data_IF_257481556036
#
_entry.id   IF_257481556036
#
_cell.length_a   1.000
_cell.length_b   1.000
_cell.length_c   1.000
_cell.angle_alpha   90.00
_cell.angle_beta   90.00
_cell.angle_gamma   90.00
#
_symmetry.space_group_name_H-M   'P 1'
#
loop_
_entity.id
_entity.type
_entity.pdbx_description
1 polymer ?
#
# COMPACT_ATOMS: atom_id res chain seq x y z
N UNK A 1 -1.45 -12.23 -5.19
CA UNK A 1 -0.79 -12.72 -5.96
C UNK A 1 -2.03 -13.57 -7.33
N UNK A 2 -3.08 -13.92 -6.82
CA UNK A 2 -4.22 -14.49 -8.16
C UNK A 2 -4.75 -13.68 -8.58
N UNK A 3 -4.64 -12.10 -8.69
CA UNK A 3 -5.23 -11.10 -9.37
C UNK A 3 -5.07 -11.55 -10.92
N UNK A 4 -5.96 -11.12 -12.03
CA UNK A 4 -5.80 -10.94 -12.89
C UNK A 4 -4.58 -10.08 -13.43
N UNK A 5 -3.80 -10.16 -14.30
CA UNK A 5 -3.00 -8.94 -15.04
C UNK A 5 -2.71 -8.79 -16.22
N UNK A 6 -3.57 -7.85 -16.22
CA UNK A 6 -3.41 -7.58 -18.30
C UNK A 6 -2.87 -6.37 -18.60
N UNK A 7 -2.43 -6.51 -19.64
CA UNK A 7 -1.39 -5.16 -20.08
C UNK A 7 -1.69 -4.22 -19.99
N UNK A 8 -1.55 -3.55 -19.53
CA UNK A 8 -2.45 -2.33 -19.20
C UNK A 8 -1.50 -1.29 -18.33
N UNK A 9 -1.47 -0.18 -18.13
CA UNK A 9 -1.11 1.01 -17.51
C UNK A 9 -1.75 0.97 -15.83
N UNK A 10 -1.08 0.53 -14.78
CA UNK A 10 -1.79 1.01 -13.35
C UNK A 10 -1.63 1.76 -12.85
N UNK A 11 -2.76 2.31 -12.54
CA UNK A 11 -2.89 4.14 -12.67
C UNK A 11 -3.62 3.96 -10.92
N UNK A 12 -3.12 4.87 -9.59
CA UNK A 12 -3.92 4.88 -8.85
C UNK A 12 -5.52 5.35 -9.30
N UNK A 13 -6.02 5.82 -10.48
CA UNK A 13 -7.54 6.05 -10.45
C UNK A 13 -8.36 4.45 -11.07
N UNK A 14 -7.69 3.51 -11.59
CA UNK A 14 -7.84 2.28 -12.03
C UNK A 14 -8.03 1.65 -10.54
N UNK A 15 -7.35 1.79 -9.53
CA UNK A 15 -7.57 0.99 -8.31
C UNK A 15 -8.76 2.21 -7.46
N UNK A 16 -8.44 3.03 -7.70
CA UNK A 16 -9.92 3.85 -6.52
C UNK A 16 -11.08 3.35 -7.56
N UNK A 17 -11.16 3.34 -8.96
CA UNK A 17 -12.74 2.97 -9.15
C UNK A 17 -12.66 1.50 -9.05
N UNK A 18 -11.84 0.41 -8.99
CA UNK A 18 -12.26 -0.81 -8.37
C UNK A 18 -12.48 -1.33 -7.13
N UNK A 19 -12.17 -0.30 -6.09
CA UNK A 19 -12.52 -0.72 -4.38
C UNK A 19 -14.01 0.12 -4.69
N UNK A 20 -14.05 1.91 -5.54
CA UNK A 20 -15.70 1.67 -5.32
C UNK A 20 -16.71 0.56 -6.13
N UNK A 21 -16.58 0.04 -7.44
CA UNK A 21 -16.85 -1.08 -7.74
C UNK A 21 -17.35 -2.26 -7.44
N UNK A 22 -16.34 -2.45 -6.31
CA UNK A 22 -16.04 -3.84 -5.08
C UNK A 22 -16.96 -3.40 -3.93
N UNK A 23 -17.29 -2.51 -3.30
CA UNK A 23 -17.95 -2.56 -2.50
C UNK A 23 -19.41 -1.99 -2.98
N UNK A 24 -19.62 -1.25 -4.41
CA UNK A 24 -20.99 -0.99 -4.38
C UNK A 24 -21.30 -2.60 -5.03
N UNK A 25 -20.76 -2.78 -5.72
CA UNK A 25 -21.31 -4.73 -6.53
C UNK A 25 -21.56 -5.56 -5.49
N UNK A 26 -20.44 -6.06 -4.67
CA UNK A 26 -20.07 -7.39 -4.21
C UNK A 26 -20.25 -7.33 -2.74
N UNK A 27 -19.79 -5.91 -1.88
CA UNK A 27 -20.14 -5.98 -0.71
C UNK A 27 -21.71 -4.79 -0.34
N UNK A 28 -21.84 -4.02 -0.76
CA UNK A 28 -23.10 -3.24 -0.90
C UNK A 28 -23.15 -3.08 0.39
N UNK A 29 -23.23 -2.47 0.89
CA UNK A 29 -23.20 -2.08 2.43
C UNK A 29 -22.03 -1.06 2.69
N UNK A 30 -22.24 -0.61 4.02
CA UNK A 30 -21.05 0.77 4.36
C UNK A 30 -20.30 -0.33 4.81
N UNK A 31 -18.68 -0.07 4.51
CA UNK A 31 -17.69 -0.71 4.99
C UNK A 31 -16.68 -0.06 5.76
N UNK A 32 -16.07 -0.66 6.71
CA UNK A 32 -14.96 -0.22 6.75
C UNK A 32 -13.60 -0.78 5.92
N UNK A 33 -12.36 0.02 5.55
CA UNK A 33 -11.96 -0.32 4.97
C UNK A 33 -10.34 -0.11 5.94
N UNK A 34 -9.35 -1.27 6.29
CA UNK A 34 -7.90 -1.57 6.15
C UNK A 34 -6.84 -1.26 4.89
N UNK A 35 -6.06 -0.59 4.81
CA UNK A 35 -5.12 -0.50 3.95
C UNK A 35 -3.51 0.00 4.04
N UNK A 36 -2.82 -0.92 3.40
CA UNK A 36 -1.34 -1.10 3.95
C UNK A 36 -0.57 0.23 2.95
N UNK A 37 0.09 0.82 3.12
CA UNK A 37 1.14 1.53 2.39
C UNK A 37 0.57 2.10 1.55
N UNK A 38 0.78 2.55 0.02
CA UNK A 38 0.51 2.97 -0.90
C UNK A 38 -1.12 2.50 -1.33
N UNK A 39 -1.59 2.12 -1.16
CA UNK A 39 -3.03 1.15 -1.18
C UNK A 39 -3.92 2.26 -0.53
N UNK A 40 -3.41 3.01 0.87
CA UNK A 40 -3.95 4.18 1.59
C UNK A 40 -4.01 4.70 0.85
N UNK A 41 -3.88 5.22 -0.21
CA UNK A 41 -4.27 6.64 -1.23
C UNK A 41 -4.89 6.39 -1.68
N UNK A 42 -5.32 4.90 -2.41
CA UNK A 42 -6.25 4.89 -3.35
C UNK A 42 -7.45 4.74 -2.31
N UNK A 43 -7.39 4.37 -1.50
CA UNK A 43 -8.80 3.94 -0.45
C UNK A 43 -9.36 5.78 -0.07
N UNK A 44 -8.36 6.54 0.55
CA UNK A 44 -8.47 7.78 0.25
C UNK A 44 -9.14 8.33 -0.89
N UNK A 45 -9.02 8.38 -1.87
CA UNK A 45 -9.27 9.04 -2.75
C UNK A 45 -10.40 8.40 -3.89
N UNK A 46 -10.97 6.76 -2.71
CA UNK A 46 -12.14 6.09 -3.30
C UNK A 46 -12.69 6.79 -2.44
N UNK A 47 -12.67 6.83 -0.95
CA UNK A 47 -13.64 7.37 0.07
C UNK A 47 -14.13 8.61 -0.62
N UNK A 48 -13.41 9.80 -1.27
CA UNK A 48 -13.84 11.14 -1.76
C UNK A 48 -14.75 10.60 -2.75
N UNK A 49 -14.81 10.20 -3.75
CA UNK A 49 -15.49 9.76 -4.46
C UNK A 49 -17.46 9.13 -3.77
N UNK A 50 -17.27 8.63 -2.94
CA UNK A 50 -18.46 7.91 -2.40
C UNK A 50 -18.36 8.07 -0.84
N UNK A 51 -18.19 8.64 -0.08
CA UNK A 51 -18.27 8.66 1.26
C UNK A 51 -19.30 7.85 1.89
N UNK A 52 -20.63 8.06 1.72
CA UNK A 52 -21.46 7.20 2.28
C UNK A 52 -21.05 5.80 2.74
N UNK A 53 -20.43 5.11 1.65
CA UNK A 53 -20.08 3.63 1.69
C UNK A 53 -19.41 3.37 1.80
N UNK A 54 -18.43 4.38 2.90
CA UNK A 54 -17.24 4.06 4.34
C UNK A 54 -17.70 4.34 5.64
N UNK A 55 -17.35 3.50 6.52
CA UNK A 55 -17.67 3.80 8.12
C UNK A 55 -16.63 4.13 8.05
N UNK A 56 -15.26 3.36 8.42
CA UNK A 56 -14.46 3.59 9.14
C UNK A 56 -12.70 3.47 8.30
N UNK A 57 -11.63 4.40 8.27
CA UNK A 57 -10.82 3.71 7.49
C UNK A 57 -9.27 3.57 8.79
N UNK A 58 -8.83 2.63 8.38
CA UNK A 58 -7.69 2.27 9.11
C UNK A 58 -6.46 2.11 8.10
N UNK A 59 -5.76 3.30 8.16
CA UNK A 59 -4.44 3.03 7.32
C UNK A 59 -3.43 2.68 8.12
N UNK A 60 -2.58 1.71 7.58
CA UNK A 60 -1.16 0.89 7.90
C UNK A 60 -0.42 1.30 7.58
N UNK A 61 1.10 2.17 7.77
CA UNK A 61 2.15 2.39 7.43
C UNK A 61 1.84 3.35 5.93
N UNK A 62 0.86 4.53 6.42
CA UNK A 62 0.73 4.98 4.61
C UNK A 62 2.06 5.77 3.91
N UNK A 63 2.06 5.55 2.94
CA UNK A 63 3.33 6.29 2.04
C UNK A 63 3.13 8.04 2.24
N UNK A 64 4.39 8.48 2.07
CA UNK A 64 4.20 9.88 2.81
C UNK A 64 3.78 10.57 1.29
N UNK A 65 2.81 11.77 2.04
CA UNK A 65 2.31 12.36 0.71
C UNK A 65 3.17 13.32 -0.07
N UNK A 66 4.68 13.43 0.53
CA UNK A 66 5.69 13.68 -0.83
C UNK A 66 6.02 12.87 -1.67
N UNK A 67 6.07 11.59 -1.42
CA UNK A 67 6.49 9.92 -2.04
C UNK A 67 5.18 10.39 -3.28
N UNK A 68 4.09 10.09 -2.42
CA UNK A 68 2.75 10.17 -3.91
C UNK A 68 2.76 10.90 -4.51
N UNK A 69 2.93 12.26 -4.59
CA UNK A 69 2.99 13.61 -4.76
C UNK A 69 3.75 13.99 -6.19
N UNK A 70 4.97 12.95 -6.51
CA UNK A 70 5.86 12.68 -7.38
C UNK A 70 5.33 12.19 -9.14
N UNK A 71 5.18 12.88 -9.64
CA UNK A 71 4.46 12.54 -10.96
C UNK A 71 5.98 12.01 -11.76
N UNK A 72 4.77 11.17 -12.94
CA UNK A 72 5.94 10.43 -13.57
C UNK A 72 6.78 11.83 -14.47
N UNK A 73 7.90 11.30 -14.69
CA UNK A 73 9.41 12.36 -15.01
C UNK A 73 9.81 11.24 -16.91
N UNK A 74 10.30 12.21 -17.27
CA UNK A 74 11.05 11.20 -18.35
C UNK A 74 12.03 9.99 -18.06
N UNK A 75 12.60 9.99 -16.62
CA UNK A 75 13.32 9.04 -16.27
C UNK A 75 12.89 7.89 -15.71
N UNK A 76 11.87 8.23 -15.36
CA UNK A 76 10.36 6.95 -14.50
C UNK A 76 9.58 6.76 -15.72
N UNK A 77 9.50 7.28 -16.81
CA UNK A 77 9.31 6.85 -18.03
C UNK A 77 9.76 5.44 -18.96
N UNK A 78 11.36 5.89 -18.94
CA UNK A 78 12.06 5.08 -19.49
C UNK A 78 12.33 3.96 -18.46
N UNK A 79 11.87 3.97 -17.45
CA UNK A 79 12.33 2.51 -16.37
C UNK A 79 10.78 1.78 -16.84
N UNK A 80 9.74 2.64 -17.30
CA UNK A 80 8.82 2.04 -16.85
C UNK A 80 8.66 0.92 -18.45
N UNK A 81 8.93 1.75 -19.35
CA UNK A 81 9.33 1.31 -20.62
C UNK A 81 10.13 -0.03 -20.86
N UNK A 82 11.17 0.04 -20.41
CA UNK A 82 12.32 -0.81 -20.29
C UNK A 82 12.07 -1.87 -19.29
N UNK A 83 10.82 -2.02 -18.33
CA UNK A 83 10.33 -2.95 -17.81
C UNK A 83 8.93 -3.75 -18.73
N UNK A 84 8.88 -3.08 -19.60
CA UNK A 84 7.39 -3.32 -20.72
C UNK A 84 7.89 -4.09 -21.82
N UNK A 85 9.41 -4.43 -22.29
CA UNK A 85 10.30 -4.58 -23.01
C UNK A 85 10.10 -6.09 -22.41
N UNK A 86 9.30 -7.41 -23.27
CA UNK A 86 9.12 -8.63 -23.15
C UNK A 86 10.20 -9.04 -21.70
N UNK A 87 11.73 -9.07 -22.78
CA UNK A 87 12.76 -10.01 -22.44
C UNK A 87 13.61 -9.37 -21.26
N UNK A 88 13.52 -7.42 -21.66
CA UNK A 88 14.61 -6.98 -20.14
C UNK A 88 13.73 -7.12 -19.01
N UNK A 89 12.17 -6.57 -19.50
CA UNK A 89 11.06 -6.46 -18.43
C UNK A 89 10.78 -7.78 -17.17
N UNK A 90 11.26 -9.02 -18.39
CA UNK A 90 10.94 -10.35 -17.55
C UNK A 90 11.70 -10.71 -16.60
N UNK A 91 13.31 -9.96 -17.43
CA UNK A 91 14.91 -9.91 -16.54
C UNK A 91 14.61 -9.55 -15.11
N UNK A 92 14.42 -8.30 -15.10
CA UNK A 92 14.36 -7.58 -14.38
C UNK A 92 13.78 -7.65 -13.61
N UNK A 93 12.15 -8.47 -13.96
CA UNK A 93 11.16 -8.50 -12.73
C UNK A 93 11.86 -9.89 -12.14
N UNK A 94 12.15 -11.04 -12.05
CA UNK A 94 12.81 -12.11 -11.91
C UNK A 94 14.02 -11.66 -10.73
N UNK A 95 14.95 -10.70 -11.09
CA UNK A 95 15.79 -10.14 -10.67
C UNK A 95 15.33 -9.68 -9.04
N UNK A 96 14.19 -8.95 -9.08
CA UNK A 96 13.86 -8.23 -7.99
C UNK A 96 12.45 -9.11 -7.17
N UNK A 97 12.63 -10.34 -7.73
CA UNK A 97 11.21 -11.04 -7.25
C UNK A 97 12.52 -12.61 -6.64
N UNK A 98 13.46 -12.29 -7.18
CA UNK A 98 14.25 -13.62 -6.49
C UNK A 98 14.43 -13.36 -4.79
N UNK A 99 14.72 -14.67 -4.69
CA UNK A 99 14.23 -15.22 -3.12
C UNK A 99 14.59 -14.37 -2.05
N UNK A 100 16.42 -14.27 -2.98
CA UNK A 100 17.25 -13.30 -1.45
C UNK A 100 17.06 -12.55 -1.87
N UNK A 101 16.52 -11.68 -3.04
CA UNK A 101 15.82 -10.21 -2.54
C UNK A 101 14.82 -10.12 -1.51
N UNK A 102 13.66 -10.98 -1.59
CA UNK A 102 12.64 -11.20 -1.07
C UNK A 102 13.21 -11.05 0.39
N UNK A 103 14.46 -12.08 1.18
CA UNK A 103 14.89 -11.95 2.06
C UNK A 103 15.41 -10.88 2.41
N UNK A 104 16.47 -10.21 1.83
CA UNK A 104 16.83 -9.32 2.17
C UNK A 104 15.78 -7.59 2.48
N UNK A 105 15.39 -7.91 2.03
CA UNK A 105 13.98 -6.60 1.81
C UNK A 105 13.00 -7.00 3.42
N UNK A 106 12.84 -8.48 3.68
CA UNK A 106 12.15 -8.72 5.07
C UNK A 106 13.06 -8.08 5.99
N UNK A 107 14.22 -8.80 5.79
CA UNK A 107 15.07 -8.37 6.89
C UNK A 107 15.87 -7.37 7.22
N UNK A 108 16.08 -5.83 6.37
CA UNK A 108 16.22 -4.62 5.60
C UNK A 108 15.19 -3.47 6.07
N UNK A 109 14.08 -4.17 5.50
CA UNK A 109 12.76 -3.29 5.66
C UNK A 109 11.65 -3.62 6.17
N UNK A 110 10.78 -4.77 6.10
CA UNK A 110 9.97 -4.94 6.25
C UNK A 110 9.67 -5.78 8.00
N UNK A 111 10.46 -6.40 8.73
CA UNK A 111 10.67 -6.22 9.78
C UNK A 111 11.57 -6.04 11.05
N UNK A 112 11.38 -5.44 12.14
CA UNK A 112 12.36 -4.87 13.38
C UNK A 112 13.21 -6.01 13.34
N UNK A 113 12.77 -6.92 13.56
CA UNK A 113 13.04 -8.33 14.48
C UNK A 113 13.89 -9.43 13.38
N UNK A 114 14.40 -9.53 12.67
CA UNK A 114 15.01 -10.64 11.84
C UNK A 114 14.81 -11.97 12.25
N UNK A 115 15.34 -12.16 13.21
CA UNK A 115 14.60 -13.97 13.77
C UNK A 115 13.55 -14.49 14.35
N UNK A 116 12.67 -13.02 14.46
CA UNK A 116 11.44 -13.40 14.61
C UNK A 116 10.40 -13.55 12.70
N UNK A 117 10.90 -13.37 11.74
CA UNK A 117 10.55 -13.49 10.48
C UNK A 117 10.25 -15.19 10.44
N UNK A 118 8.98 -15.69 10.42
CA UNK A 118 8.63 -17.16 9.34
C UNK A 118 9.14 -17.49 8.36
N UNK A 119 10.16 -18.68 8.40
CA UNK A 119 10.61 -19.05 6.91
C UNK A 119 9.73 -19.62 5.83
N UNK A 120 8.47 -19.96 6.07
CA UNK A 120 7.29 -20.10 5.53
C UNK A 120 6.77 -18.77 4.28
N UNK A 121 7.10 -17.38 5.51
CA UNK A 121 6.82 -15.89 4.63
C UNK A 121 7.63 -15.77 3.55
N UNK A 122 8.83 -16.24 3.69
CA UNK A 122 9.92 -15.69 2.39
C UNK A 122 9.02 -16.71 1.19
N UNK A 123 9.04 -18.33 1.11
CA UNK A 123 8.43 -19.29 0.44
C UNK A 123 7.04 -18.49 -0.40
N UNK A 124 5.93 -18.04 0.65
CA UNK A 124 4.95 -17.36 0.52
C UNK A 124 5.15 -16.50 -0.78
N UNK A 125 5.73 -15.46 0.17
CA UNK A 125 6.46 -14.18 -0.96
C UNK A 125 6.44 -14.22 -1.91
N UNK A 126 7.81 -15.61 -2.34
CA UNK A 126 8.12 -15.85 -3.56
C UNK A 126 7.40 -16.50 -4.47
N UNK A 127 6.16 -17.47 -3.89
CA UNK A 127 5.43 -18.08 -4.70
C UNK A 127 4.37 -17.01 -5.30
N UNK A 128 3.82 -16.15 -4.09
CA UNK A 128 2.63 -15.48 -5.06
C UNK A 128 3.66 -14.59 -6.32
N UNK A 129 4.66 -13.92 -5.69
CA UNK A 129 5.06 -12.98 -7.34
C UNK A 129 5.28 -14.05 -8.33
N UNK A 130 5.74 -15.33 -8.38
CA UNK A 130 5.72 -16.35 -9.62
C UNK A 130 4.30 -16.75 -10.12
N UNK A 131 3.32 -16.53 -9.39
CA UNK A 131 1.79 -16.93 -10.01
C UNK A 131 1.27 -16.47 -11.22
N UNK A 132 1.69 -15.53 -11.59
CA UNK A 132 1.29 -14.30 -12.78
C UNK A 132 2.42 -14.48 -14.10
N UNK A 133 3.37 -15.36 -13.72
CA UNK A 133 4.55 -15.30 -14.63
C UNK A 133 4.98 -13.98 -15.23
N UNK A 134 5.16 -13.97 -16.39
CA UNK A 134 6.00 -12.69 -17.10
C UNK A 134 4.84 -11.74 -17.15
N UNK A 135 3.51 -11.54 -16.75
CA UNK A 135 2.71 -10.41 -17.04
C UNK A 135 2.77 -9.47 -15.36
N UNK A 136 3.12 -10.23 -14.44
CA UNK A 136 3.45 -9.33 -13.20
C UNK A 136 4.41 -8.21 -13.54
N UNK A 137 5.02 -8.27 -14.51
CA UNK A 137 6.43 -6.94 -14.85
C UNK A 137 5.46 -5.57 -15.25
N UNK A 138 4.27 -5.68 -15.50
CA UNK A 138 3.13 -4.71 -16.16
C UNK A 138 2.65 -3.37 -14.37
N UNK A 139 2.54 -4.26 -13.86
CA UNK A 139 2.39 -3.52 -12.30
C UNK A 139 3.65 -2.85 -11.80
N UNK A 140 5.27 -3.73 -11.99
CA UNK A 140 6.00 -3.20 -11.40
C UNK A 140 6.65 -1.72 -12.40
N UNK A 141 6.31 -2.40 -13.71
CA UNK A 141 6.47 -0.83 -14.89
C UNK A 141 5.30 0.16 -14.43
N UNK A 142 4.40 -0.03 -13.78
CA UNK A 142 3.13 1.01 -13.25
C UNK A 142 3.87 1.47 -12.23
N UNK A 143 4.31 1.05 -11.26
CA UNK A 143 4.90 1.41 -10.05
C UNK A 143 6.12 2.45 -10.30
N UNK A 144 7.19 1.79 -11.41
CA UNK A 144 8.44 2.40 -11.38
C UNK A 144 8.42 3.41 -12.21
N UNK A 145 6.96 4.09 -13.44
CA UNK A 145 6.77 4.74 -13.73
C UNK A 145 6.03 6.29 -12.94
N UNK A 146 5.55 5.87 -11.87
CA UNK A 146 5.22 6.19 -10.92
C UNK A 146 3.54 6.59 -11.75
N UNK A 147 2.83 5.84 -12.48
CA UNK A 147 1.74 5.96 -12.67
C UNK A 147 0.61 6.14 -11.32
N UNK A 148 0.59 4.60 -10.42
CA UNK A 148 0.43 4.82 -9.15
C UNK A 148 0.23 6.11 -8.29
N UNK A 149 0.95 7.18 -8.16
CA UNK A 149 1.23 7.36 -7.40
C UNK A 149 -0.18 8.73 -7.35
N UNK A 150 -0.81 9.44 -6.54
CA UNK A 150 -1.94 10.39 -6.30
C UNK A 150 -1.30 12.06 -5.72
N UNK A 151 -2.29 12.36 -5.61
CA UNK A 151 -1.87 13.77 -5.22
C UNK A 151 -3.17 13.83 -4.26
N UNK A 152 -3.26 13.20 -2.75
CA UNK A 152 -4.00 13.12 -1.96
C UNK A 152 -4.27 14.73 -0.76
N UNK A 153 -3.58 15.66 -1.44
CA UNK A 153 -3.89 16.40 -0.54
C UNK A 153 -5.01 17.28 -0.41
N UNK A 154 -6.25 17.55 -1.79
CA UNK A 154 -7.12 18.02 -2.08
C UNK A 154 -8.44 16.80 -0.99
N UNK A 155 -8.24 15.48 -1.38
CA UNK A 155 -8.81 14.43 -0.63
C UNK A 155 -8.83 14.58 0.98
N UNK A 156 -7.50 14.80 1.21
CA UNK A 156 -7.49 14.78 3.20
C UNK A 156 -7.84 16.48 3.69
N UNK A 157 -7.88 17.35 3.00
CA UNK A 157 -8.63 18.23 3.57
C UNK A 157 -10.11 18.51 3.24
N UNK A 158 -10.63 17.52 2.49
CA UNK A 158 -12.26 17.04 2.16
C UNK A 158 -13.09 16.19 2.91
N UNK A 159 -12.28 15.18 2.79
CA UNK A 159 -12.51 14.06 3.87
C UNK A 159 -13.44 13.82 4.79
N UNK A 160 -14.31 13.77 5.17
CA UNK A 160 -14.95 14.18 6.28
C UNK A 160 -15.63 12.55 6.82
N UNK A 161 -14.43 11.30 7.57
CA UNK A 161 -14.49 10.28 8.06
C UNK A 161 -13.51 10.09 9.07
N UNK A 162 -13.76 9.20 9.89
CA UNK A 162 -12.98 8.78 10.67
C UNK A 162 -11.56 7.98 10.30
N UNK A 163 -10.29 8.84 10.54
CA UNK A 163 -9.12 8.09 9.69
C UNK A 163 -8.51 7.50 10.54
N UNK A 164 -7.86 6.55 10.68
CA UNK A 164 -6.96 6.09 11.91
C UNK A 164 -5.60 5.46 11.55
N UNK A 165 -4.72 5.87 11.61
CA UNK A 165 -3.19 5.53 11.24
C UNK A 165 -2.81 4.50 12.07
N UNK A 166 -2.12 2.89 11.50
CA UNK A 166 -1.29 2.13 12.55
C UNK A 166 0.06 2.51 12.12
N UNK A 167 0.94 3.04 12.60
CA UNK A 167 2.13 3.01 12.12
C UNK A 167 3.25 1.99 13.19
N UNK A 168 4.04 1.17 12.03
CA UNK A 168 5.64 0.97 12.96
C UNK A 168 6.64 1.98 13.16
N UNK A 169 6.64 2.10 14.57
CA UNK A 169 7.30 2.84 15.36
C UNK A 169 8.81 3.15 14.39
N UNK A 170 9.46 2.03 14.05
CA UNK A 170 10.80 1.73 13.75
C UNK A 170 11.01 2.01 12.31
N UNK A 171 9.97 2.37 11.16
CA UNK A 171 9.71 2.33 10.22
C UNK A 171 10.43 3.71 10.06
N UNK A 172 11.79 4.41 9.09
CA UNK A 172 12.23 5.76 9.34
C UNK A 172 11.25 6.82 8.89
N UNK A 173 11.51 8.08 9.71
CA UNK A 173 10.35 9.12 9.09
C UNK A 173 9.38 8.92 9.48
N UNK A 174 8.77 8.08 10.13
CA UNK A 174 7.46 7.42 10.13
C UNK A 174 6.54 8.87 11.08
N UNK A 175 7.00 9.36 11.96
CA UNK A 175 6.44 10.48 12.43
C UNK A 175 6.30 11.57 11.85
N UNK A 176 6.91 11.73 10.80
CA UNK A 176 6.79 13.35 9.74
C UNK A 176 6.06 12.75 8.67
N UNK A 177 6.07 11.41 8.39
CA UNK A 177 5.05 10.95 7.57
C UNK A 177 3.45 11.00 8.40
N UNK A 178 3.08 10.70 9.61
CA UNK A 178 2.22 11.04 10.52
C UNK A 178 1.50 12.25 10.70
N UNK A 179 3.10 13.36 10.49
CA UNK A 179 2.64 14.76 10.94
C UNK A 179 1.99 15.07 10.08
N UNK A 180 2.70 14.77 8.47
CA UNK A 180 2.07 15.56 7.33
C UNK A 180 0.35 14.86 7.14
N UNK A 181 0.01 13.64 7.27
CA UNK A 181 -1.44 13.68 7.26
C UNK A 181 -2.24 14.30 8.02
N UNK A 182 -1.47 14.44 9.52
CA UNK A 182 -2.58 15.31 10.02
C UNK A 182 -2.94 16.81 10.24
N UNK A 183 -1.65 17.18 9.38
CA UNK A 183 -0.93 18.96 9.20
C UNK A 183 -2.54 19.04 8.23
N UNK A 184 -3.34 17.87 7.18
CA UNK A 184 -4.28 17.90 6.08
C UNK A 184 -4.96 18.07 6.26
N UNK A 185 -5.09 16.99 7.73
CA UNK A 185 -6.49 16.56 8.42
C UNK A 185 -6.34 16.25 9.61
N UNK A 186 -6.67 17.55 10.54
CA UNK A 186 -6.16 17.11 11.94
C UNK A 186 -7.41 16.09 12.71
N UNK A 187 -8.43 15.72 12.31
CA UNK A 187 -8.95 14.95 12.29
C UNK A 187 -8.44 13.65 12.75
N UNK A 188 -7.28 13.38 11.65
CA UNK A 188 -6.67 11.97 12.09
C UNK A 188 -5.85 11.43 13.37
N UNK A 189 -6.22 10.52 14.11
CA UNK A 189 -5.77 9.57 15.05
C UNK A 189 -4.61 8.70 14.52
N UNK A 190 -3.22 8.84 15.54
CA UNK A 190 -2.43 7.92 14.89
C UNK A 190 -2.11 7.01 16.38
N UNK A 191 -1.62 6.23 15.80
CA UNK A 191 -0.73 5.15 16.86
C UNK A 191 0.52 4.26 16.42
N UNK A 192 1.08 4.24 17.41
CA UNK A 192 2.78 3.88 16.93
C UNK A 192 2.97 1.94 17.97
N UNK A 193 2.86 1.16 16.66
CA UNK A 193 3.25 0.06 17.37
C UNK A 193 5.06 -0.36 17.31
N UNK A 194 4.92 -0.45 18.87
CA UNK A 194 6.41 -0.07 18.95
C UNK A 194 7.10 -1.62 18.46
N UNK A 195 8.19 -1.88 18.75
CA UNK A 195 9.11 -2.80 17.66
C UNK A 195 8.84 -3.18 16.18
N UNK A 196 7.94 -2.88 15.76
CA UNK A 196 7.89 -2.98 14.51
C UNK A 196 8.48 -2.18 13.35
N UNK A 197 8.40 -2.14 12.01
CA UNK A 197 8.54 -1.97 10.91
C UNK A 197 7.10 -1.85 9.84
N UNK A 198 7.75 -2.02 9.06
CA UNK A 198 6.89 -1.70 7.48
C UNK A 198 5.89 -2.65 8.01
N UNK A 199 5.38 -3.68 7.90
CA UNK A 199 4.27 -4.72 8.41
C UNK A 199 4.12 -4.84 9.92
N UNK A 200 3.74 -3.91 10.59
CA UNK A 200 3.53 -4.14 11.91
C UNK A 200 1.95 -5.43 12.04
N UNK A 201 0.89 -5.53 11.22
CA UNK A 201 0.25 -6.29 11.15
C UNK A 201 0.65 -7.78 10.92
N UNK A 202 2.23 -8.37 10.79
CA UNK A 202 2.53 -9.40 10.61
C UNK A 202 3.95 -9.17 11.89
N UNK A 203 4.33 -8.50 12.47
CA UNK A 203 4.91 -8.47 13.31
C UNK A 203 4.24 -8.72 15.07
N UNK A 204 3.38 -7.71 15.10
CA UNK A 204 2.35 -7.47 15.95
C UNK A 204 1.15 -7.48 15.97
N UNK A 205 0.31 -8.69 15.69
CA UNK A 205 -1.27 -8.96 15.18
C UNK A 205 -1.86 -8.91 16.08
N UNK A 206 -1.48 -8.96 17.24
CA UNK A 206 -2.59 -8.56 18.20
C UNK A 206 -2.42 -7.33 19.07
N UNK A 207 -1.83 -6.77 18.91
CA UNK A 207 -1.69 -5.73 19.10
C UNK A 207 -2.76 -4.59 18.23
N UNK A 208 -2.18 -4.91 16.57
CA UNK A 208 -2.78 -4.36 15.44
C UNK A 208 -4.16 -4.80 15.32
N UNK A 209 -4.91 -5.86 15.99
CA UNK A 209 -6.14 -6.21 16.32
C UNK A 209 -6.72 -5.79 17.13
N UNK A 210 -6.02 -5.46 18.21
CA UNK A 210 -6.33 -4.48 19.64
C UNK A 210 -7.00 -2.92 19.37
N UNK A 211 -6.24 -2.21 18.67
CA UNK A 211 -6.61 -0.75 17.69
C UNK A 211 -8.03 -1.00 16.94
N UNK A 212 -7.21 -2.02 16.03
CA UNK A 212 -8.60 -2.45 15.02
C UNK A 212 -10.02 -2.38 15.34
N UNK A 213 -9.95 -3.48 16.15
CA UNK A 213 -11.25 -3.65 17.28
C UNK A 213 -12.13 -2.40 17.63
N UNK A 214 -10.92 -1.74 18.60
CA UNK A 214 -11.35 -0.49 19.39
C UNK A 214 -12.06 0.47 18.52
N UNK A 215 -11.52 0.97 17.19
CA UNK A 215 -12.16 1.61 16.24
C UNK A 215 -13.14 0.93 15.74
N UNK A 216 -13.60 0.55 15.67
CA UNK A 216 -14.65 -0.42 14.74
C UNK A 216 -16.10 -0.93 15.63
N UNK A 217 -15.67 -0.65 17.14
CA UNK A 217 -16.51 -0.91 18.21
C UNK A 217 -16.59 0.20 18.91
N UNK A 218 -15.78 1.24 19.20
CA UNK A 218 -15.85 2.21 19.62
C UNK A 218 -17.25 3.27 19.38
#
# INVERSE_FOLDING_TARGET
GRSDRPDITYTSYMYTQLINDFIRNIIKKKTSVIATGKSASFVLDACSVNEEAYAELILINPESIRSLHKTPSKRTKTAAFLLKIPSIGTLIYHMITARNMIEENFEERYYYDREQIPEALYDYYYESSHLGGKDSRNLYASLAGRYTNANIIHTLKNINKNIHILAGREVPDIQNIVKEYQYYNPAIEAEYIAYTKELPQLESPEEVLNYINLYLYS
#
